data_IF_333440360591
#
_entry.id   IF_333440360591
#
_cell.length_a   1.000
_cell.length_b   1.000
_cell.length_c   1.000
_cell.angle_alpha   90.00
_cell.angle_beta   90.00
_cell.angle_gamma   90.00
#
_symmetry.space_group_name_H-M   'P 1'
#
loop_
_entity.id
_entity.type
_entity.pdbx_description
1 polymer ?
#
# COMPACT_ATOMS: atom_id res chain seq x y z
N UNK A 1 -7.72 10.00 -3.56
CA UNK A 1 -5.91 9.42 -4.24
C UNK A 1 -5.76 8.24 -3.61
N UNK A 2 -5.59 6.99 -4.26
CA UNK A 2 -4.91 5.80 -3.73
C UNK A 2 -3.61 5.83 -3.74
N UNK A 3 -3.38 4.97 -2.91
CA UNK A 3 -2.09 4.72 -2.98
C UNK A 3 -1.50 3.34 -2.41
N UNK A 4 -0.55 2.82 -2.75
CA UNK A 4 -0.05 1.82 -2.77
C UNK A 4 1.67 1.69 -2.13
N UNK A 5 1.65 1.15 -0.78
CA UNK A 5 2.69 0.94 -0.36
C UNK A 5 3.47 -0.51 -0.33
N UNK A 6 4.67 -0.49 -1.56
CA UNK A 6 5.32 -1.60 -1.45
C UNK A 6 6.36 -2.22 -0.37
N UNK A 7 6.29 -3.24 0.46
CA UNK A 7 6.87 -3.81 1.31
C UNK A 7 6.03 -4.03 3.09
N UNK A 8 6.72 -4.45 4.08
CA UNK A 8 6.12 -4.74 4.86
C UNK A 8 6.88 -4.90 6.35
N UNK A 9 8.07 -4.17 6.80
CA UNK A 9 8.77 -3.60 7.52
C UNK A 9 7.91 -2.56 8.48
N UNK A 10 8.84 -2.18 9.73
CA UNK A 10 8.29 -0.83 10.34
C UNK A 10 7.96 0.39 9.74
N UNK A 11 9.21 0.35 8.71
CA UNK A 11 9.18 1.84 8.04
C UNK A 11 7.89 1.66 7.28
N UNK A 12 7.38 1.03 6.64
CA UNK A 12 6.19 1.13 5.38
C UNK A 12 4.59 1.18 6.43
N UNK A 13 5.17 0.66 7.90
CA UNK A 13 4.14 0.62 8.97
C UNK A 13 3.78 2.14 9.57
N UNK A 14 4.82 2.75 9.65
CA UNK A 14 4.96 4.54 9.81
C UNK A 14 5.02 5.04 8.68
N UNK A 15 4.79 4.70 8.36
CA UNK A 15 4.29 5.06 6.40
C UNK A 15 2.80 5.04 6.22
N UNK A 16 2.89 4.21 6.46
CA UNK A 16 0.55 3.62 6.23
C UNK A 16 0.10 5.04 7.40
N UNK A 17 0.77 4.89 8.48
CA UNK A 17 -0.16 5.74 9.95
C UNK A 17 0.03 7.02 8.93
N UNK A 18 1.19 7.63 8.38
CA UNK A 18 1.44 8.94 8.29
C UNK A 18 0.29 9.18 7.20
N UNK A 19 0.12 8.64 6.24
CA UNK A 19 -0.19 8.58 5.18
C UNK A 19 -1.93 9.14 5.24
N UNK A 20 -2.48 8.01 5.81
CA UNK A 20 -3.96 7.47 6.75
C UNK A 20 -4.41 8.85 7.09
N UNK A 21 -3.61 9.67 7.63
CA UNK A 21 -3.89 10.80 8.68
C UNK A 21 -4.56 12.21 7.39
N UNK A 22 -3.92 11.95 5.63
CA UNK A 22 -4.53 12.39 5.19
C UNK A 22 -5.71 13.08 3.63
N UNK A 23 -6.32 13.89 4.25
CA UNK A 23 -7.55 13.91 3.53
C UNK A 23 -7.99 13.87 2.29
N UNK A 24 -6.56 13.95 1.54
CA UNK A 24 -6.25 13.64 0.19
C UNK A 24 -6.63 11.76 -0.46
N UNK A 25 -6.42 11.15 0.69
CA UNK A 25 -5.81 9.76 0.78
C UNK A 25 -7.49 8.99 0.39
N UNK A 26 -7.83 8.04 -0.54
CA UNK A 26 -9.39 7.63 0.11
C UNK A 26 -9.16 6.29 0.22
N UNK A 27 -7.79 5.89 -0.67
CA UNK A 27 -7.80 4.13 0.01
C UNK A 27 -6.20 4.01 0.34
N UNK A 28 -5.64 3.15 1.02
CA UNK A 28 -4.05 2.49 0.88
C UNK A 28 -4.23 1.43 0.87
N UNK A 29 -3.36 0.68 -0.11
CA UNK A 29 -2.86 -0.55 -0.11
C UNK A 29 -1.76 -0.79 0.25
N UNK A 30 -1.02 -2.06 0.59
CA UNK A 30 0.48 -2.46 0.70
C UNK A 30 0.75 -3.88 0.76
N UNK A 31 1.92 -3.88 -0.37
CA UNK A 31 1.97 -5.46 -0.70
C UNK A 31 3.63 -5.52 -0.14
N UNK A 32 3.86 -6.79 0.49
CA UNK A 32 2.65 -7.20 1.11
C UNK A 32 2.29 -7.36 2.62
N UNK A 33 3.10 -5.85 2.92
CA UNK A 33 2.14 -6.07 4.54
C UNK A 33 2.44 -6.20 5.54
N UNK A 34 1.99 -6.48 6.66
CA UNK A 34 1.87 -6.64 7.70
C UNK A 34 0.45 -6.88 8.44
N UNK A 35 0.38 -7.53 9.80
CA UNK A 35 -0.89 -7.32 10.26
C UNK A 35 -0.82 -6.15 11.41
N UNK A 36 -0.05 -5.36 11.58
CA UNK A 36 0.02 -3.69 12.35
C UNK A 36 -0.81 -2.89 11.02
N UNK A 37 0.54 -2.97 9.89
CA UNK A 37 -0.28 -2.22 8.89
C UNK A 37 -1.75 -2.43 8.19
N UNK A 38 -2.33 -3.26 8.79
CA UNK A 38 -3.84 -4.12 7.68
C UNK A 38 -4.79 -2.96 8.90
N UNK A 39 -4.60 -2.29 9.75
CA UNK A 39 -5.19 -1.37 10.57
C UNK A 39 -5.31 0.00 9.66
N UNK A 40 -4.42 0.02 8.91
CA UNK A 40 -4.28 1.71 8.34
C UNK A 40 -4.76 1.18 6.83
N UNK A 41 -4.31 0.41 6.05
CA UNK A 41 -4.20 -0.24 4.87
C UNK A 41 -5.16 -1.62 4.70
N UNK A 42 -5.11 -1.57 3.04
CA UNK A 42 -5.40 -3.14 2.82
C UNK A 42 -4.39 -4.15 2.33
N UNK A 43 -4.02 -5.03 2.68
CA UNK A 43 -2.73 -5.95 2.61
C UNK A 43 -3.11 -6.58 1.63
N UNK A 44 -2.12 -6.80 0.35
CA UNK A 44 -2.24 -7.51 -1.04
C UNK A 44 -1.26 -8.26 -0.91
N UNK A 45 -1.70 -9.44 -1.26
CA UNK A 45 -0.42 -10.94 -1.28
C UNK A 45 0.35 -10.57 -2.38
N UNK A 46 1.23 -9.88 -2.73
CA UNK A 46 1.97 -9.39 -3.45
C UNK A 46 3.12 -9.10 -3.23
N UNK A 47 4.19 -9.64 -3.74
CA UNK A 47 5.82 -9.53 -3.16
C UNK A 47 6.51 -8.36 -3.68
N UNK A 48 7.18 -8.01 -2.75
CA UNK A 48 8.23 -6.41 -2.99
C UNK A 48 8.91 -6.29 -4.23
N UNK A 49 9.00 -7.85 -4.73
CA UNK A 49 10.15 -7.75 -5.69
C UNK A 49 9.46 -8.37 -6.92
N UNK A 50 8.14 -8.92 -6.65
CA UNK A 50 7.33 -9.26 -8.11
C UNK A 50 6.88 -7.89 -8.43
N UNK A 51 7.31 -7.17 -9.37
CA UNK A 51 7.31 -5.97 -9.88
C UNK A 51 6.25 -5.82 -11.44
N UNK A 52 5.96 -6.59 -12.14
CA UNK A 52 5.34 -6.79 -12.67
C UNK A 52 3.69 -7.00 -12.37
N UNK A 53 3.64 -7.75 -11.38
CA UNK A 53 1.98 -7.88 -10.27
C UNK A 53 2.01 -6.77 -9.44
N UNK A 54 2.85 -5.91 -9.14
CA UNK A 54 2.62 -4.57 -8.55
C UNK A 54 1.81 -3.64 -9.95
N UNK A 55 3.09 -3.39 -10.56
CA UNK A 55 2.38 -2.44 -12.09
C UNK A 55 0.83 -2.86 -12.24
N UNK A 56 0.63 -4.20 -12.30
CA UNK A 56 -0.65 -4.73 -12.85
C UNK A 56 -1.94 -4.29 -11.70
N UNK A 57 -1.41 -4.85 -10.53
CA UNK A 57 -2.39 -4.34 -9.47
C UNK A 57 -2.88 -2.52 -9.61
N UNK A 58 -1.89 -1.79 -9.66
CA UNK A 58 -1.37 -0.50 -9.81
C UNK A 58 -2.86 0.11 -11.12
N UNK A 59 -2.57 -0.69 -11.97
CA UNK A 59 -3.43 0.10 -12.88
C UNK A 59 -4.67 -0.65 -12.88
N UNK A 60 -5.27 -1.21 -12.11
CA UNK A 60 -6.28 -2.38 -12.59
C UNK A 60 -6.99 -1.74 -11.13
N UNK A 61 -6.15 -0.97 -10.12
CA UNK A 61 -7.15 -0.22 -9.09
C UNK A 61 -6.73 0.97 -9.16
N UNK A 62 -6.48 1.62 -9.98
CA UNK A 62 -6.48 3.00 -10.56
C UNK A 62 -5.44 4.03 -9.24
N UNK A 63 -4.43 3.19 -8.74
CA UNK A 63 -3.65 3.69 -8.10
C UNK A 63 -3.14 5.03 -8.44
N UNK A 64 -3.24 6.38 -7.63
CA UNK A 64 -2.40 7.47 -8.20
C UNK A 64 -1.18 7.63 -7.82
N UNK A 65 -0.70 6.88 -6.40
CA UNK A 65 0.74 6.83 -5.91
C UNK A 65 1.04 5.91 -5.57
N UNK A 66 2.52 5.19 -5.63
CA UNK A 66 3.33 4.08 -5.33
C UNK A 66 4.44 4.23 -4.63
#
# INVERSE_FOLDING_TARGET
>A
MKVLIVGSGGREHAIAWSVAKSPKVDKIYCAPGNAGISEYAECVPIGAMEFEKLADFAEKNAVDLT
#
